data_IF_690782606912
#
_entry.id   IF_690782606912
#
_cell.length_a   1.000
_cell.length_b   1.000
_cell.length_c   1.000
_cell.angle_alpha   90.00
_cell.angle_beta   90.00
_cell.angle_gamma   90.00
#
_symmetry.space_group_name_H-M   'P 1'
#
loop_
_entity.id
_entity.type
_entity.pdbx_description
1 polymer ?
#
# COMPACT_ATOMS: atom_id res chain seq x y z
N UNK A 1 3.85 10.41 17.88
CA UNK A 1 4.04 8.84 18.00
C UNK A 1 4.38 8.28 16.58
N UNK A 2 5.53 7.06 16.04
CA UNK A 2 5.70 6.37 15.08
C UNK A 2 4.40 5.87 14.41
N UNK A 3 3.43 4.96 15.32
CA UNK A 3 2.52 4.35 14.84
C UNK A 3 2.90 2.93 14.81
N UNK A 4 1.93 1.88 15.01
CA UNK A 4 2.05 0.52 15.39
C UNK A 4 1.71 -0.33 14.25
N UNK A 5 2.05 -0.01 12.96
CA UNK A 5 1.91 -0.82 11.89
C UNK A 5 2.61 -1.86 11.07
N UNK A 6 4.32 -1.44 11.99
CA UNK A 6 4.98 -2.67 11.79
C UNK A 6 4.59 -4.05 12.02
N UNK A 7 4.34 -5.00 11.88
CA UNK A 7 4.05 -6.42 11.87
C UNK A 7 2.75 -6.49 11.14
N UNK A 8 1.74 -5.44 11.22
CA UNK A 8 0.52 -5.86 10.32
C UNK A 8 -0.26 -5.92 9.24
N UNK A 9 1.10 -6.44 8.37
CA UNK A 9 1.46 -6.46 6.75
C UNK A 9 0.35 -5.39 5.67
N UNK A 10 0.51 -4.07 6.59
CA UNK A 10 -0.31 -3.26 5.67
C UNK A 10 0.30 -2.98 4.88
N UNK A 11 1.55 -2.51 4.46
CA UNK A 11 2.71 -2.30 3.33
C UNK A 11 3.36 -3.58 2.70
N UNK A 12 3.70 -2.45 1.20
CA UNK A 12 4.10 -3.94 0.62
C UNK A 12 5.31 -3.02 -0.79
N UNK A 13 6.51 -3.14 -0.70
CA UNK A 13 7.33 -2.71 -0.85
C UNK A 13 7.89 -3.32 -2.68
N UNK A 14 7.76 -2.81 -3.54
CA UNK A 14 8.07 -3.54 -5.10
C UNK A 14 9.15 -2.69 -5.86
N UNK A 15 10.19 -3.61 -6.26
CA UNK A 15 11.06 -2.99 -7.35
C UNK A 15 10.77 -3.78 -8.16
N UNK A 16 11.23 -3.30 -9.24
CA UNK A 16 11.31 -3.51 -11.03
C UNK A 16 12.69 -3.71 -11.65
N UNK A 17 12.64 -4.90 -12.18
CA UNK A 17 14.18 -5.06 -12.68
C UNK A 17 13.69 -4.54 -14.46
N UNK A 18 14.94 -3.99 -14.75
CA UNK A 18 15.07 -3.84 -16.59
C UNK A 18 14.11 -4.41 -17.11
N UNK A 19 13.87 -6.18 -16.72
CA UNK A 19 13.79 -6.82 -17.66
C UNK A 19 12.33 -7.17 -17.52
N UNK A 20 11.38 -6.61 -16.26
CA UNK A 20 10.31 -7.39 -15.72
C UNK A 20 9.21 -6.37 -16.45
N UNK A 21 8.27 -6.72 -16.78
CA UNK A 21 7.02 -5.95 -17.52
C UNK A 21 5.94 -5.75 -17.03
N UNK A 22 6.01 -6.49 -15.57
CA UNK A 22 4.63 -6.66 -14.92
C UNK A 22 4.88 -7.48 -13.24
N UNK A 23 4.38 -7.54 -12.21
CA UNK A 23 4.73 -7.65 -11.18
C UNK A 23 3.18 -8.22 -10.17
N UNK A 24 3.16 -9.49 -9.80
CA UNK A 24 2.12 -9.88 -9.18
C UNK A 24 2.11 -9.71 -7.77
N UNK A 25 1.10 -8.98 -7.24
CA UNK A 25 1.31 -8.30 -5.64
C UNK A 25 -0.41 -9.14 -4.86
N UNK A 26 0.13 -10.15 -4.26
CA UNK A 26 -1.18 -10.90 -3.27
C UNK A 26 -1.53 -10.28 -2.36
N UNK A 27 -2.55 -9.98 -2.23
CA UNK A 27 -3.38 -9.38 -1.20
C UNK A 27 -4.55 -10.04 -0.37
N UNK A 28 -4.53 -10.52 0.84
CA UNK A 28 -5.53 -11.37 1.10
C UNK A 28 -6.91 -10.37 1.77
N UNK A 29 -7.77 -10.63 1.38
CA UNK A 29 -9.58 -10.02 1.94
C UNK A 29 -9.88 -10.50 2.81
N UNK A 30 -10.21 -10.36 4.11
CA UNK A 30 -10.84 -10.68 4.66
C UNK A 30 -12.54 -10.71 4.55
N UNK A 31 -13.47 -11.40 5.44
CA UNK A 31 -14.74 -11.78 4.99
C UNK A 31 -15.49 -10.18 5.14
N UNK A 32 -14.98 -9.41 6.43
CA UNK A 32 -15.33 -8.33 7.10
C UNK A 32 -15.52 -6.97 5.76
N UNK A 33 -14.65 -7.15 5.03
CA UNK A 33 -14.66 -6.01 4.28
C UNK A 33 -15.40 -6.47 3.26
N UNK A 34 -16.03 -7.45 2.83
CA UNK A 34 -17.32 -7.43 2.20
C UNK A 34 -18.77 -6.22 2.17
N UNK A 35 -18.25 -5.66 3.36
CA UNK A 35 -19.47 -4.72 4.08
C UNK A 35 -18.97 -3.34 3.92
N UNK A 36 -17.48 -3.34 4.80
CA UNK A 36 -17.10 -2.40 4.51
C UNK A 36 -16.40 -1.18 3.20
N UNK A 37 -15.31 -2.17 2.51
CA UNK A 37 -14.88 -1.77 1.11
C UNK A 37 -13.84 -1.47 1.91
N UNK A 38 -12.26 -0.93 1.30
CA UNK A 38 -11.52 -0.63 2.02
C UNK A 38 -10.90 0.62 0.40
N UNK A 39 -9.71 1.18 0.70
CA UNK A 39 -8.99 2.17 -0.49
C UNK A 39 -7.35 1.01 -0.44
N UNK A 40 -6.63 0.98 -1.96
CA UNK A 40 -5.52 0.60 -1.35
C UNK A 40 -4.83 1.56 -2.56
N UNK A 41 -3.47 2.52 -1.98
CA UNK A 41 -3.03 2.95 -2.58
C UNK A 41 -1.45 2.53 -2.94
N UNK A 42 -0.98 2.79 -4.53
CA UNK A 42 -0.14 2.43 -4.84
C UNK A 42 0.71 3.98 -4.96
N UNK A 43 1.68 4.21 -4.65
CA UNK A 43 2.70 5.56 -4.57
C UNK A 43 4.00 4.86 -5.39
N UNK A 44 4.57 5.54 -6.73
CA UNK A 44 6.22 5.64 -7.05
C UNK A 44 6.86 6.92 -6.55
N UNK A 45 8.14 6.63 -7.16
CA UNK A 45 9.00 8.10 -7.60
C UNK A 45 8.19 8.84 -8.26
N UNK A 46 8.27 10.30 -8.44
CA UNK A 46 7.99 11.19 -9.49
C UNK A 46 8.11 10.75 -11.01
N UNK A 47 9.08 10.41 -11.19
CA UNK A 47 9.68 9.93 -12.51
C UNK A 47 8.98 8.00 -13.39
N UNK A 48 8.60 7.61 -12.27
CA UNK A 48 7.96 6.44 -12.81
C UNK A 48 6.56 5.90 -12.65
N UNK A 49 6.02 5.72 -13.41
CA UNK A 49 4.84 5.25 -13.96
C UNK A 49 4.36 3.86 -14.05
N UNK A 50 3.49 3.36 -13.28
CA UNK A 50 2.73 2.46 -13.63
C UNK A 50 1.42 2.21 -13.55
N UNK A 51 0.67 1.20 -14.37
CA UNK A 51 -0.85 1.16 -14.35
C UNK A 51 -1.08 -0.82 -13.80
N UNK A 52 -2.24 -0.53 -13.64
CA UNK A 52 -2.84 -1.84 -12.82
C UNK A 52 -3.90 -2.51 -13.71
N UNK A 53 -3.70 -3.71 -13.23
CA UNK A 53 -4.39 -4.87 -13.27
C UNK A 53 -4.91 -6.17 -12.15
N UNK A 54 -6.13 -6.78 -12.53
CA UNK A 54 -6.30 -7.60 -10.91
C UNK A 54 -6.73 -8.77 -11.36
N UNK A 55 -6.60 -9.97 -10.75
CA UNK A 55 -7.01 -11.11 -10.73
C UNK A 55 -7.89 -11.47 -9.34
N UNK A 56 -9.75 -11.91 -9.27
CA UNK A 56 -10.10 -12.19 -8.29
C UNK A 56 -9.85 -13.40 -7.92
N UNK A 57 -10.24 -13.69 -6.54
CA UNK A 57 -10.58 -15.17 -5.85
C UNK A 57 -11.03 -16.08 -6.84
N UNK A 58 -11.98 -15.97 -7.40
CA UNK A 58 -13.09 -16.52 -8.16
C UNK A 58 -12.01 -16.92 -10.11
N UNK A 59 -11.29 -16.34 -10.07
CA UNK A 59 -10.22 -16.53 -11.45
C UNK A 59 -10.37 -15.43 -11.88
N UNK A 60 -11.58 -14.50 -12.01
CA UNK A 60 -11.69 -13.71 -12.75
C UNK A 60 -10.59 -12.51 -13.08
N UNK A 61 -10.18 -12.16 -14.61
CA UNK A 61 -8.64 -11.34 -14.48
C UNK A 61 -9.37 -10.09 -15.54
N UNK A 62 -9.17 -8.76 -14.99
CA UNK A 62 -8.97 -7.97 -15.40
C UNK A 62 -7.63 -7.44 -16.06
N UNK A 63 -7.48 -6.95 -17.33
CA UNK A 63 -6.45 -6.31 -18.03
C UNK A 63 -5.85 -4.98 -17.79
N UNK A 64 -4.73 -5.08 -17.94
CA UNK A 64 -4.37 -3.46 -17.19
C UNK A 64 -5.66 -2.61 -17.88
N UNK A 65 -5.82 -1.91 -16.81
CA UNK A 65 -6.40 -0.43 -16.87
C UNK A 65 -5.37 0.84 -17.57
N UNK A 66 -5.56 1.10 -18.52
CA UNK A 66 -5.04 2.69 -18.93
C UNK A 66 -5.46 3.88 -18.12
N UNK A 67 -4.18 4.30 -18.58
CA UNK A 67 -4.15 5.87 -17.61
C UNK A 67 -5.27 6.40 -18.66
N UNK A 68 -6.34 7.13 -17.79
CA UNK A 68 -7.42 7.75 -18.53
C UNK A 68 -7.26 9.73 -17.48
N UNK A 69 -6.79 10.47 -18.05
CA UNK A 69 -6.65 11.87 -17.79
C UNK A 69 -8.53 12.27 -17.20
N UNK A 70 -8.28 12.48 -16.01
CA UNK A 70 -8.98 13.06 -15.38
C UNK A 70 -10.37 12.28 -14.66
N UNK A 71 -10.85 10.61 -15.18
CA UNK A 71 -11.73 9.90 -15.40
C UNK A 71 -11.43 8.52 -14.00
N UNK A 72 -11.91 8.43 -13.28
CA UNK A 72 -11.92 6.98 -12.62
C UNK A 72 -12.88 5.90 -13.93
N UNK A 73 -12.03 4.88 -13.73
CA UNK A 73 -12.51 3.46 -14.46
C UNK A 73 -13.31 2.48 -13.12
N UNK A 74 -14.40 2.65 -13.40
CA UNK A 74 -15.16 1.53 -12.64
C UNK A 74 -15.16 0.25 -12.98
N UNK A 75 -14.78 -0.70 -12.65
CA UNK A 75 -14.84 -2.32 -12.95
C UNK A 75 -15.52 -3.37 -12.08
N UNK A 76 -16.55 -3.40 -12.57
CA UNK A 76 -17.43 -4.72 -12.17
C UNK A 76 -16.96 -5.83 -12.28
N UNK A 77 -16.79 -6.96 -11.34
CA UNK A 77 -16.36 -7.70 -11.38
C UNK A 77 -17.83 -8.97 -11.14
N UNK A 78 -17.75 -9.93 -12.77
CA UNK A 78 -19.41 -10.69 -12.91
C UNK A 78 -19.64 -11.97 -12.02
N UNK A 79 -18.16 -12.62 -11.23
CA UNK A 79 -17.58 -13.46 -10.53
C UNK A 79 -18.39 -13.14 -9.04
N UNK A 80 -18.11 -12.32 -8.91
CA UNK A 80 -18.06 -12.06 -7.69
C UNK A 80 -19.11 -10.67 -7.52
N UNK A 81 -19.67 -9.75 -6.42
CA UNK A 81 -20.38 -8.90 -6.17
C UNK A 81 -19.54 -7.76 -6.20
N UNK A 82 -18.09 -7.64 -6.52
CA UNK A 82 -17.06 -6.47 -5.87
C UNK A 82 -16.95 -6.04 -7.45
N UNK A 83 -16.77 -4.57 -6.97
CA UNK A 83 -16.58 -3.73 -7.52
C UNK A 83 -15.18 -2.71 -7.47
N UNK A 84 -14.20 -2.64 -8.23
CA UNK A 84 -12.79 -1.82 -8.15
C UNK A 84 -13.15 -0.30 -8.63
N UNK A 85 -12.74 0.53 -8.60
CA UNK A 85 -12.72 1.67 -8.76
C UNK A 85 -11.06 2.37 -9.27
N UNK A 86 -10.79 2.56 -10.33
CA UNK A 86 -9.22 3.00 -9.92
C UNK A 86 -8.89 4.19 -10.72
N UNK A 87 -8.20 5.15 -9.79
CA UNK A 87 -7.89 6.56 -10.43
C UNK A 87 -6.50 6.58 -10.34
N UNK A 88 -6.11 7.67 -11.49
CA UNK A 88 -4.71 7.63 -11.71
C UNK A 88 -4.54 8.95 -11.56
N UNK A 89 -3.41 9.55 -10.52
CA UNK A 89 -3.02 10.91 -10.27
C UNK A 89 -1.89 10.77 -10.76
N UNK A 90 -1.28 11.41 -11.71
CA UNK A 90 0.08 11.11 -12.05
C UNK A 90 1.54 11.83 -11.54
N UNK A 91 0.62 13.50 -10.77
CA UNK A 91 1.53 14.11 -10.35
C UNK A 91 0.53 14.25 -8.98
N UNK A 92 0.85 13.83 -7.88
CA UNK A 92 0.09 14.02 -6.90
C UNK A 92 0.80 15.55 -6.28
N UNK A 93 -0.05 17.05 -6.04
CA UNK A 93 0.55 17.61 -5.84
C UNK A 93 1.53 18.16 -4.36
N UNK A 94 1.17 17.65 -3.53
CA UNK A 94 1.80 17.42 -1.94
C UNK A 94 3.28 16.39 -2.21
N UNK A 95 3.43 15.63 -3.06
CA UNK A 95 4.86 14.73 -3.30
C UNK A 95 4.91 15.12 -4.47
N UNK A 96 4.59 15.36 -5.55
CA UNK A 96 5.31 14.91 -6.62
C UNK A 96 5.37 13.46 -7.68
N UNK A 97 4.62 12.57 -6.83
CA UNK A 97 4.92 11.16 -7.21
C UNK A 97 3.19 10.66 -7.88
N UNK A 98 2.98 9.66 -8.46
CA UNK A 98 1.93 9.09 -9.14
C UNK A 98 1.60 8.98 -7.71
N UNK A 99 -0.31 8.57 -7.77
CA UNK A 99 -0.70 7.90 -7.22
C UNK A 99 -1.69 7.23 -7.88
N UNK A 100 -1.73 6.01 -7.43
CA UNK A 100 -2.99 4.72 -7.84
C UNK A 100 -3.92 4.56 -7.36
N UNK A 101 -4.93 5.06 -7.21
CA UNK A 101 -5.53 4.73 -5.60
C UNK A 101 -7.09 3.80 -6.62
N UNK A 102 -7.17 2.35 -5.12
CA UNK A 102 -7.90 1.58 -5.93
C UNK A 102 -8.88 1.01 -4.96
N UNK A 103 -9.97 1.60 -4.83
CA UNK A 103 -11.23 1.91 -4.41
C UNK A 103 -12.18 0.22 -4.21
N UNK A 104 -11.77 -0.43 -3.27
CA UNK A 104 -12.81 -1.99 -3.27
C UNK A 104 -13.97 -1.81 -2.74
N UNK A 105 -15.12 -1.79 -3.62
CA UNK A 105 -16.54 -2.01 -2.91
C UNK A 105 -16.73 -3.11 -2.69
N UNK A 106 -17.14 -3.70 -1.78
CA UNK A 106 -18.18 -4.73 -1.28
C UNK A 106 -17.14 -6.29 -1.95
N UNK A 107 -16.04 -6.12 -1.85
CA UNK A 107 -15.06 -7.13 -2.05
C UNK A 107 -14.84 -8.48 -1.87
N UNK A 108 -15.04 -9.40 -2.29
CA UNK A 108 -15.18 -10.89 -2.08
C UNK A 108 -13.90 -11.46 -1.39
N UNK A 109 -14.05 -11.67 -0.20
CA UNK A 109 -12.97 -12.31 0.44
C UNK A 109 -12.29 -14.14 -0.59
N UNK A 110 -11.23 -13.32 0.21
CA UNK A 110 -10.19 -14.36 -0.67
C UNK A 110 -8.50 -13.74 -0.79
N UNK A 111 -7.82 -14.45 -1.92
CA UNK A 111 -6.54 -13.72 -2.51
C UNK A 111 -6.91 -13.34 -3.66
N UNK A 112 -6.68 -11.71 -3.67
CA UNK A 112 -6.54 -10.85 -4.85
C UNK A 112 -5.26 -10.80 -5.52
N UNK A 113 -5.41 -11.01 -6.57
CA UNK A 113 -3.94 -10.43 -7.31
C UNK A 113 -4.10 -9.37 -8.19
N UNK A 114 -3.20 -8.15 -7.64
CA UNK A 114 -3.14 -6.71 -7.70
C UNK A 114 -2.10 -7.04 -8.86
N UNK A 115 -2.06 -6.45 -10.48
CA UNK A 115 -1.18 -6.91 -11.50
C UNK A 115 -0.31 -5.29 -11.46
N UNK A 116 0.55 -5.09 -11.23
CA UNK A 116 1.22 -3.55 -11.65
C UNK A 116 1.93 -3.97 -12.65
N UNK A 117 1.98 -3.05 -13.85
CA UNK A 117 2.71 -2.80 -14.95
C UNK A 117 3.61 -1.80 -14.79
N UNK A 118 4.66 -2.00 -15.65
CA UNK A 118 5.81 -0.75 -15.41
C UNK A 118 5.41 0.09 -16.96
N UNK A 119 4.80 1.08 -17.01
CA UNK A 119 4.51 1.87 -18.12
C UNK A 119 6.16 3.19 -18.56
N UNK A 120 5.92 3.74 -17.50
CA UNK A 120 7.49 4.62 -17.28
C UNK A 120 8.47 4.12 -16.20
N UNK A 121 9.96 3.66 -16.50
CA UNK A 121 10.77 3.31 -15.53
C UNK A 121 11.83 3.84 -15.81
N UNK A 122 12.48 4.37 -14.48
CA UNK A 122 13.47 5.13 -14.13
C UNK A 122 14.22 4.32 -12.58
N UNK A 123 13.35 4.56 -11.63
CA UNK A 123 13.73 3.59 -10.28
C UNK A 123 13.39 2.23 -10.49
N UNK A 124 12.40 2.08 -10.86
CA UNK A 124 11.26 0.81 -10.47
C UNK A 124 10.70 0.39 -9.75
N UNK A 125 11.45 1.32 -8.28
CA UNK A 125 10.59 1.55 -6.96
C UNK A 125 8.98 1.95 -7.04
N UNK A 126 8.14 1.11 -6.19
CA UNK A 126 7.08 1.74 -5.69
C UNK A 126 6.47 1.12 -4.30
N UNK A 127 5.87 1.69 -3.85
CA UNK A 127 5.22 1.51 -2.48
C UNK A 127 3.46 1.05 -2.52
N UNK A 128 3.21 0.22 -1.89
CA UNK A 128 1.24 0.11 -1.38
C UNK A 128 1.35 -0.26 -0.08
N UNK A 129 -0.05 0.94 -0.01
CA UNK A 129 0.00 1.00 1.53
C UNK A 129 -2.18 0.60 1.88
N UNK A 130 -2.60 -0.38 2.20
CA UNK A 130 -3.65 -0.53 3.10
C UNK A 130 -4.02 0.75 3.85
N UNK A 131 -5.27 0.65 4.07
CA UNK A 131 -5.50 1.45 5.46
C UNK A 131 -5.01 1.13 6.75
N UNK A 132 -4.68 1.66 7.82
CA UNK A 132 -4.11 1.95 9.07
C UNK A 132 -5.16 1.21 9.87
N UNK A 133 -4.57 0.41 10.72
CA UNK A 133 -5.29 -0.56 11.80
C UNK A 133 -6.35 0.32 12.65
N UNK A 134 -7.44 -0.47 12.64
CA UNK A 134 -8.92 -0.06 13.12
C UNK A 134 -10.04 0.29 11.68
N UNK A 135 -8.88 0.99 10.52
CA UNK A 135 -9.56 1.37 9.16
C UNK A 135 -10.18 -0.21 8.45
N UNK A 136 -9.65 -1.32 8.54
CA UNK A 136 -9.49 -2.10 8.15
C UNK A 136 -9.45 -3.12 8.75
N UNK A 137 -9.64 -4.99 8.64
CA UNK A 137 -9.87 -6.10 9.30
C UNK A 137 -8.51 -6.54 9.28
N UNK A 138 -7.72 -7.18 10.52
CA UNK A 138 -6.77 -7.65 10.65
C UNK A 138 -6.58 -8.87 10.12
N UNK A 139 -7.30 -9.52 9.13
CA UNK A 139 -7.25 -10.42 8.43
C UNK A 139 -6.82 -9.74 6.77
N UNK A 140 -6.75 -8.30 6.47
CA UNK A 140 -7.21 -7.99 5.44
C UNK A 140 -5.34 -7.65 5.17
N UNK A 141 -4.80 -8.46 4.51
CA UNK A 141 -3.49 -8.22 4.76
C UNK A 141 -2.77 -8.32 3.26
N UNK A 142 -1.29 -7.88 2.65
CA UNK A 142 -0.03 -8.55 2.23
C UNK A 142 -0.01 -9.69 2.28
N UNK A 143 0.63 -11.00 1.49
CA UNK A 143 0.82 -11.98 1.63
C UNK A 143 2.41 -12.02 1.24
N UNK A 144 2.85 -10.75 0.76
CA UNK A 144 4.59 -10.27 1.29
C UNK A 144 4.75 -9.40 1.62
N UNK A 145 4.71 -8.76 3.00
CA UNK A 145 4.88 -7.76 3.15
C UNK A 145 6.47 -7.05 3.46
N UNK A 146 6.16 -5.80 2.99
CA UNK A 146 7.42 -4.81 3.67
C UNK A 146 7.62 -4.22 5.48
N UNK A 147 7.78 -4.30 6.40
CA UNK A 147 7.66 -3.84 7.95
C UNK A 147 8.67 -2.62 7.67
N UNK A 148 9.24 -2.32 6.60
CA UNK A 148 9.70 -0.58 6.37
C UNK A 148 7.96 0.46 6.07
N UNK A 149 8.68 1.67 6.22
CA UNK A 149 8.37 2.88 5.69
C UNK A 149 6.59 2.76 6.07
N UNK A 150 6.48 2.25 7.46
CA UNK A 150 5.09 1.76 7.80
C UNK A 150 4.39 3.32 9.18
N UNK A 151 5.87 4.33 9.26
CA UNK A 151 5.40 5.15 9.99
C UNK A 151 4.20 6.13 9.39
N UNK A 152 2.91 6.39 10.53
CA UNK A 152 1.68 7.01 10.06
C UNK A 152 2.04 8.47 10.16
N UNK A 153 0.62 9.32 9.69
CA UNK A 153 0.03 10.39 9.88
C UNK A 153 0.75 11.19 11.05
N UNK A 154 0.94 12.17 11.38
CA UNK A 154 1.97 13.20 11.14
C UNK A 154 2.92 13.02 11.03
N UNK A 155 3.46 11.29 12.03
CA UNK A 155 4.92 11.23 12.14
C UNK A 155 5.94 11.19 10.63
N UNK A 156 5.35 10.66 9.83
CA UNK A 156 5.94 10.69 8.34
C UNK A 156 6.56 12.05 7.53
N UNK A 157 5.88 13.27 8.37
CA UNK A 157 6.42 14.36 8.04
C UNK A 157 7.55 15.21 8.29
N UNK A 158 8.37 15.64 7.42
CA UNK A 158 9.68 16.21 7.72
C UNK A 158 9.60 17.84 9.63
N UNK A 159 8.72 17.72 9.59
CA UNK A 159 8.98 18.77 10.77
C UNK A 159 8.94 18.50 12.20
N UNK A 160 7.67 17.18 12.71
CA UNK A 160 7.66 16.79 13.74
C UNK A 160 8.86 15.74 14.38
N UNK A 161 8.95 15.69 15.49
CA UNK A 161 9.73 15.23 16.39
C UNK A 161 8.86 13.61 16.42
N UNK A 162 9.42 12.46 16.01
CA UNK A 162 9.11 11.32 15.97
C UNK A 162 9.66 10.05 16.40
N UNK A 163 8.58 9.82 17.79
CA UNK A 163 9.20 8.69 18.37
C UNK A 163 8.70 7.55 18.20
N UNK A 164 9.52 6.18 18.01
CA UNK A 164 9.81 4.95 18.24
C UNK A 164 9.70 4.46 19.82
N UNK A 165 8.92 3.33 19.95
CA UNK A 165 9.32 2.52 20.87
C UNK A 165 10.22 1.40 21.09
N UNK A 166 10.56 1.33 22.40
CA UNK A 166 11.70 0.04 22.53
C UNK A 166 10.88 -0.62 23.67
N UNK A 167 11.34 -1.65 23.74
CA UNK A 167 10.98 -2.45 25.12
C UNK A 167 12.13 -2.49 25.57
N UNK A 168 11.71 -1.71 27.23
CA UNK A 168 13.26 -1.43 28.24
C UNK A 168 13.57 -2.82 29.31
N UNK A 169 13.19 -3.68 29.10
CA UNK A 169 13.42 -4.80 29.63
C UNK A 169 14.46 -5.53 29.08
N UNK A 170 15.04 -5.73 27.77
CA UNK A 170 15.34 -6.44 26.95
C UNK A 170 16.39 -5.34 25.35
N UNK A 171 15.83 -4.08 25.97
CA UNK A 171 16.86 -3.30 24.86
C UNK A 171 16.36 -3.36 23.43
N UNK A 172 15.45 -4.13 22.88
CA UNK A 172 15.21 -4.57 21.54
C UNK A 172 13.92 -3.55 21.44
N UNK A 173 13.69 -3.53 19.57
CA UNK A 173 12.64 -2.43 19.25
C UNK A 173 11.60 -3.48 19.65
N UNK A 174 10.37 -2.16 20.13
CA UNK A 174 8.97 -2.64 20.01
C UNK A 174 8.45 -3.31 18.53
N UNK A 175 8.02 -4.56 18.91
CA UNK A 175 7.81 -5.26 17.29
C UNK A 175 6.79 -4.42 16.54
N UNK A 176 5.83 -4.01 17.07
CA UNK A 176 4.62 -2.97 16.46
C UNK A 176 5.03 -1.35 16.28
N UNK A 177 6.42 -1.51 16.68
CA UNK A 177 6.60 0.40 16.57
C UNK A 177 7.03 0.69 15.17
N UNK A 178 6.20 1.70 14.40
CA UNK A 178 6.33 1.55 13.22
C UNK A 178 7.91 2.03 12.46
N UNK A 179 8.22 1.44 11.52
CA UNK A 179 9.69 1.89 11.21
C UNK A 179 9.78 2.78 9.62
N UNK A 180 10.26 3.70 9.79
CA UNK A 180 11.41 4.45 8.58
C UNK A 180 11.85 3.33 7.55
N UNK A 181 12.43 3.94 6.18
CA UNK A 181 12.60 5.60 6.28
C UNK A 181 10.72 5.67 5.85
N UNK A 182 10.82 6.95 5.78
CA UNK A 182 9.49 7.44 5.11
C UNK A 182 10.03 6.80 3.40
N UNK A 183 8.58 7.68 2.68
CA UNK A 183 8.70 7.39 1.26
C UNK A 183 9.20 8.31 0.74
N UNK A 184 10.01 9.53 1.45
CA UNK A 184 11.07 10.45 0.70
C UNK A 184 12.11 10.68 1.43
N UNK A 185 12.89 9.23 1.72
CA UNK A 185 13.99 8.67 2.30
C UNK A 185 14.44 9.87 3.68
N UNK A 186 13.46 10.30 4.62
CA UNK A 186 13.65 11.05 5.77
C UNK A 186 14.06 10.10 6.56
N UNK A 187 14.86 9.95 7.71
CA UNK A 187 14.84 8.89 8.53
C UNK A 187 14.33 9.46 9.76
N UNK A 188 13.16 8.48 9.94
CA UNK A 188 12.47 8.57 11.26
C UNK A 188 12.15 7.03 11.70
N UNK A 189 11.81 6.45 12.68
CA UNK A 189 11.31 7.97 14.30
C UNK A 189 13.04 8.83 14.21
N UNK A 190 12.89 10.11 14.39
CA UNK A 190 14.01 10.99 15.24
C UNK A 190 14.55 10.25 16.66
N UNK A 191 13.62 9.70 17.64
CA UNK A 191 14.17 9.29 18.92
C UNK A 191 13.18 7.99 19.08
N UNK A 192 14.15 7.27 20.10
CA UNK A 192 13.01 5.86 20.63
C UNK A 192 13.17 5.83 21.95
N UNK A 193 12.03 5.90 22.52
CA UNK A 193 11.32 5.99 24.19
C UNK A 193 11.09 4.47 24.44
N UNK A 194 10.96 4.06 25.68
CA UNK A 194 10.22 3.07 26.51
C UNK A 194 9.06 3.15 26.11
N UNK A 195 8.38 1.98 25.58
CA UNK A 195 7.03 1.40 25.19
C UNK A 195 6.50 0.39 25.59
N UNK A 196 7.40 -0.88 26.13
CA UNK A 196 6.77 -1.57 27.10
C UNK A 196 7.83 -1.65 28.40
#
# INVERSE_FOLDING_TARGET
AAGNETGLAHHYAGRFSADTSFEDVELRVGEEEGKRGFILELWSSAADLYTVGFVSPGGERISRIPILSNNETRIPFLLESTVITVSYQLIEAGSGSQLVSMRFERPSPGIWTIRVYNTQFLTGEYHMWLPVQGFISDETVFLKPDPSNTITVPGNSRLPITTGAYNHRNNSIYIHSSRGYTSRDYVKPDLAAPGV
#
